data_IF_736927533187
#
_entry.id   IF_736927533187
#
_cell.length_a   1.000
_cell.length_b   1.000
_cell.length_c   1.000
_cell.angle_alpha   90.00
_cell.angle_beta   90.00
_cell.angle_gamma   90.00
#
_symmetry.space_group_name_H-M   'P 1'
#
loop_
_entity.id
_entity.type
_entity.pdbx_description
1 polymer ?
#
# COMPACT_ATOMS: atom_id res chain seq x y z
N UNK A 1 41.78 37.80 -18.20
CA UNK A 1 41.36 35.90 -17.32
C UNK A 1 40.02 36.37 -16.83
N UNK A 2 38.67 36.03 -17.27
CA UNK A 2 37.61 36.14 -16.78
C UNK A 2 37.31 34.86 -16.02
N UNK A 3 37.42 35.31 -14.56
CA UNK A 3 36.65 33.81 -13.79
C UNK A 3 35.46 33.63 -13.61
N UNK A 4 34.61 32.66 -14.48
CA UNK A 4 33.41 32.14 -14.48
C UNK A 4 33.16 31.93 -13.13
N UNK A 5 31.80 32.49 -12.61
CA UNK A 5 31.16 31.41 -11.28
C UNK A 5 30.75 30.44 -11.35
N UNK A 6 31.14 29.32 -10.98
CA UNK A 6 30.86 28.19 -10.76
C UNK A 6 29.32 28.51 -10.26
N UNK A 7 28.48 27.79 -10.76
CA UNK A 7 26.85 28.10 -10.63
C UNK A 7 26.50 26.47 -9.84
N UNK A 8 26.76 26.35 -8.23
CA UNK A 8 26.86 25.06 -7.21
C UNK A 8 25.61 25.23 -7.39
N UNK A 9 24.58 24.09 -8.69
CA UNK A 9 23.50 23.59 -8.98
C UNK A 9 23.44 22.43 -7.95
N UNK A 10 23.05 22.64 -5.97
CA UNK A 10 22.34 22.36 -5.57
C UNK A 10 20.94 21.35 -6.31
N UNK A 11 20.99 20.35 -6.92
CA UNK A 11 19.51 19.79 -7.71
C UNK A 11 18.85 19.43 -6.32
N UNK A 12 18.18 20.00 -5.36
CA UNK A 12 17.03 19.61 -4.54
C UNK A 12 16.42 18.34 -5.81
N UNK A 13 16.37 16.92 -5.36
CA UNK A 13 15.95 16.20 -6.16
C UNK A 13 14.60 16.20 -6.24
N UNK A 14 14.08 17.19 -7.23
CA UNK A 14 12.78 17.54 -8.03
C UNK A 14 12.31 15.81 -8.65
N UNK A 15 11.83 15.41 -7.81
CA UNK A 15 11.06 14.28 -8.20
C UNK A 15 9.60 14.47 -8.76
N UNK A 16 9.71 14.91 -10.23
CA UNK A 16 8.43 15.26 -10.61
C UNK A 16 8.27 15.37 -12.09
N UNK A 17 7.79 14.62 -12.59
CA UNK A 17 7.68 15.18 -14.14
C UNK A 17 6.73 16.02 -14.62
N UNK A 18 5.97 16.32 -13.30
CA UNK A 18 5.10 16.97 -13.51
C UNK A 18 4.96 18.85 -13.67
N UNK A 19 6.47 18.85 -13.41
CA UNK A 19 7.40 20.53 -12.69
C UNK A 19 6.97 21.07 -11.79
N UNK A 20 7.21 22.73 -11.82
CA UNK A 20 7.43 22.96 -10.33
C UNK A 20 6.21 23.94 -10.32
N UNK A 21 5.61 24.34 -8.85
CA UNK A 21 4.55 25.44 -8.46
C UNK A 21 3.54 24.86 -8.27
N UNK A 22 2.30 25.91 -8.08
CA UNK A 22 1.18 25.27 -7.22
C UNK A 22 0.30 24.10 -7.94
N UNK A 23 0.65 24.77 -9.82
CA UNK A 23 -0.20 23.82 -10.84
C UNK A 23 0.31 22.24 -10.58
N UNK A 24 1.80 22.25 -10.43
CA UNK A 24 2.40 20.80 -10.53
C UNK A 24 2.30 19.95 -9.23
N UNK A 25 2.01 20.58 -8.27
CA UNK A 25 2.07 20.16 -6.79
C UNK A 25 0.23 19.75 -7.15
N UNK A 26 -0.89 20.25 -7.45
CA UNK A 26 -2.39 19.92 -7.57
C UNK A 26 -2.47 19.10 -8.31
N UNK A 27 -1.20 18.62 -9.72
CA UNK A 27 -1.82 17.60 -10.71
C UNK A 27 -1.15 16.13 -9.57
N UNK A 28 0.45 16.21 -8.90
CA UNK A 28 0.78 15.21 -8.62
C UNK A 28 -0.60 14.70 -7.17
N UNK A 29 -0.90 15.74 -6.32
CA UNK A 29 -1.78 15.53 -5.92
C UNK A 29 -3.35 14.32 -6.12
N UNK A 30 -3.50 15.34 -7.44
CA UNK A 30 -4.68 14.14 -8.19
C UNK A 30 -4.25 12.72 -8.52
N UNK A 31 -3.11 12.83 -8.75
CA UNK A 31 -2.36 11.21 -9.68
C UNK A 31 -2.58 10.47 -8.47
N UNK A 32 -1.93 11.43 -6.77
CA UNK A 32 -1.92 10.19 -6.00
C UNK A 32 -3.71 9.72 -5.43
N UNK A 33 -4.37 10.70 -5.33
CA UNK A 33 -5.86 10.43 -4.62
C UNK A 33 -6.38 9.42 -6.23
N UNK A 34 -6.39 9.61 -7.23
CA UNK A 34 -6.50 8.57 -8.44
C UNK A 34 -5.51 7.45 -7.99
N UNK A 35 -4.53 7.12 -8.02
CA UNK A 35 -3.48 5.67 -7.73
C UNK A 35 -4.45 4.81 -6.34
N UNK A 36 -4.62 5.90 -5.56
CA UNK A 36 -5.22 5.48 -4.25
C UNK A 36 -6.55 4.67 -4.15
N UNK A 37 -7.14 5.72 -4.97
CA UNK A 37 -9.04 4.97 -5.07
C UNK A 37 -8.81 3.63 -5.86
N UNK A 38 -7.88 3.85 -6.91
CA UNK A 38 -7.87 2.67 -8.11
C UNK A 38 -7.24 1.58 -7.87
N UNK A 39 -5.99 1.56 -6.53
CA UNK A 39 -5.48 0.93 -5.59
C UNK A 39 -6.44 0.24 -4.62
N UNK A 40 -7.48 1.30 -4.00
CA UNK A 40 -8.26 0.05 -2.92
C UNK A 40 -9.24 -0.31 -4.03
N UNK A 41 -10.14 0.18 -4.69
CA UNK A 41 -10.73 -0.76 -5.67
C UNK A 41 -10.57 -2.25 -5.99
N UNK A 42 -9.45 -2.09 -6.82
CA UNK A 42 -8.69 -3.30 -7.58
C UNK A 42 -8.43 -4.78 -6.40
N UNK A 43 -7.68 -3.73 -5.37
CA UNK A 43 -7.38 -4.69 -4.50
C UNK A 43 -8.75 -5.59 -2.76
N UNK A 44 -9.10 -4.19 -2.59
CA UNK A 44 -10.03 -5.06 -1.79
C UNK A 44 -11.72 -5.11 -2.02
N UNK A 45 -11.93 -4.82 -3.56
CA UNK A 45 -12.72 -5.13 -4.26
C UNK A 45 -12.73 -6.24 -5.33
N UNK A 46 -12.06 -5.72 -6.53
CA UNK A 46 -11.96 -6.67 -7.53
C UNK A 46 -11.68 -7.63 -7.87
N UNK A 47 -9.97 -7.63 -7.04
CA UNK A 47 -9.65 -9.16 -7.20
C UNK A 47 -9.69 -9.86 -5.59
N UNK A 48 -9.66 -8.82 -4.37
CA UNK A 48 -10.39 -9.85 -2.98
C UNK A 48 -12.07 -11.06 -3.46
N UNK A 49 -13.16 -10.07 -4.57
CA UNK A 49 -14.02 -10.89 -4.75
C UNK A 49 -13.99 -12.11 -5.65
N UNK A 50 -12.39 -12.01 -7.29
CA UNK A 50 -12.18 -12.84 -7.64
C UNK A 50 -11.32 -14.04 -7.52
N UNK A 51 -10.77 -13.84 -6.33
CA UNK A 51 -9.80 -14.49 -5.77
C UNK A 51 -10.93 -15.57 -4.12
N UNK A 52 -11.80 -14.96 -3.73
CA UNK A 52 -12.73 -15.07 -2.66
C UNK A 52 -12.36 -14.81 -1.61
N UNK A 53 -11.27 -14.07 -1.86
CA UNK A 53 -10.37 -13.45 -0.46
C UNK A 53 -10.87 -12.59 0.44
N UNK A 54 -11.26 -12.92 1.84
CA UNK A 54 -11.68 -11.45 2.39
C UNK A 54 -10.88 -10.58 3.08
N UNK A 55 -10.90 -9.26 2.83
CA UNK A 55 -9.75 -8.10 3.01
C UNK A 55 -9.85 -7.70 4.22
N UNK A 56 -10.38 -8.29 4.71
CA UNK A 56 -10.35 -7.70 6.75
C UNK A 56 -8.95 -7.82 7.32
N UNK A 57 -9.20 -7.54 8.40
CA UNK A 57 -8.36 -7.90 9.51
C UNK A 57 -8.88 -8.98 10.50
N UNK A 58 -7.96 -9.92 10.59
CA UNK A 58 -8.45 -10.46 12.05
C UNK A 58 -7.69 -10.91 13.01
N UNK A 59 -8.23 -10.35 14.23
CA UNK A 59 -7.67 -9.97 15.15
C UNK A 59 -7.24 -11.53 15.92
N UNK A 60 -5.77 -11.33 16.13
CA UNK A 60 -5.52 -12.61 17.47
C UNK A 60 -5.77 -12.54 18.84
N UNK A 61 -5.79 -11.48 18.97
CA UNK A 61 -6.34 -10.99 20.03
C UNK A 61 -6.32 -11.57 21.70
N UNK A 62 -5.55 -12.68 21.47
CA UNK A 62 -4.77 -13.40 22.62
C UNK A 62 -3.48 -13.73 22.28
N UNK A 63 -2.66 -14.26 23.91
CA UNK A 63 -1.23 -14.80 23.39
C UNK A 63 -0.26 -13.49 23.42
N UNK A 64 1.09 -13.98 23.57
CA UNK A 64 2.11 -13.43 23.85
C UNK A 64 2.16 -11.78 22.58
N UNK A 65 3.09 -10.96 23.46
CA UNK A 65 2.93 -9.75 22.32
C UNK A 65 3.85 -10.22 21.46
N UNK A 66 4.68 -10.79 21.14
CA UNK A 66 5.95 -11.70 20.17
C UNK A 66 4.64 -12.38 19.13
N UNK A 67 4.42 -13.04 19.54
CA UNK A 67 2.93 -13.95 18.71
C UNK A 67 2.09 -12.73 18.10
N UNK A 68 1.31 -12.13 18.54
CA UNK A 68 0.30 -10.93 18.09
C UNK A 68 1.53 -10.52 17.16
N UNK A 69 3.03 -10.08 17.37
CA UNK A 69 3.36 -9.31 16.51
C UNK A 69 3.60 -9.43 14.97
N UNK A 70 3.64 -10.41 15.19
CA UNK A 70 4.56 -12.03 14.14
C UNK A 70 2.91 -12.29 13.44
N UNK A 71 1.84 -12.30 14.14
CA UNK A 71 0.57 -12.36 13.61
C UNK A 71 0.45 -11.18 12.57
N UNK A 72 0.27 -10.09 13.35
CA UNK A 72 0.26 -8.57 12.56
C UNK A 72 1.31 -8.40 11.01
N UNK A 73 2.35 -9.07 11.37
CA UNK A 73 3.05 -8.34 10.32
C UNK A 73 2.62 -9.44 8.86
N UNK A 74 2.66 -11.36 9.66
CA UNK A 74 2.43 -12.06 8.50
C UNK A 74 0.70 -12.19 7.66
N UNK A 75 -0.11 -11.47 8.79
CA UNK A 75 -1.13 -10.71 7.67
C UNK A 75 -1.13 -9.79 6.42
N UNK A 76 0.33 -9.63 6.30
CA UNK A 76 0.35 -8.47 4.88
C UNK A 76 0.86 -9.48 3.83
N UNK A 77 0.68 -10.88 4.31
CA UNK A 77 1.66 -11.58 2.66
C UNK A 77 0.62 -12.56 2.79
N UNK A 78 -0.42 -12.81 3.84
CA UNK A 78 -1.27 -13.92 3.98
C UNK A 78 -2.70 -13.34 4.76
N UNK A 79 -3.61 -13.53 4.05
CA UNK A 79 -5.24 -13.24 3.52
C UNK A 79 -5.50 -14.53 4.06
N UNK A 80 -7.31 -14.44 3.97
CA UNK A 80 -7.75 -15.66 4.35
C UNK A 80 -8.68 -15.66 2.88
N UNK A 81 -9.25 -16.94 2.82
CA UNK A 81 -10.28 -17.13 2.10
C UNK A 81 -11.35 -16.96 2.60
N UNK A 82 -12.76 -16.60 2.10
CA UNK A 82 -14.20 -16.52 2.23
C UNK A 82 -14.65 -17.94 2.83
N UNK A 83 -14.12 -18.68 2.52
CA UNK A 83 -13.89 -20.56 3.98
C UNK A 83 -13.10 -20.63 5.19
N UNK A 84 -12.70 -19.07 5.70
CA UNK A 84 -11.85 -19.01 6.72
C UNK A 84 -10.48 -19.61 6.40
N UNK A 85 -9.95 -20.49 5.52
CA UNK A 85 -8.60 -20.91 5.15
C UNK A 85 -7.66 -20.12 4.74
N UNK A 86 -6.22 -19.88 5.43
CA UNK A 86 -5.15 -19.21 5.08
C UNK A 86 -4.90 -19.19 3.65
N UNK A 87 -4.49 -18.40 3.05
CA UNK A 87 -4.34 -17.81 1.45
C UNK A 87 -2.97 -16.99 1.26
N UNK A 88 -1.85 -17.55 0.35
CA UNK A 88 -1.41 -15.77 -0.08
C UNK A 88 -2.31 -14.97 -0.43
N UNK A 89 -1.64 -13.74 -0.13
CA UNK A 89 -2.32 -12.54 -0.47
C UNK A 89 -2.70 -11.69 -1.82
N UNK A 90 -3.36 -12.57 -2.51
CA UNK A 90 -3.14 -12.61 -4.09
C UNK A 90 -3.88 -11.26 -4.19
N UNK A 91 -5.08 -10.76 -4.19
CA UNK A 91 -5.53 -9.82 -4.09
C UNK A 91 -4.97 -8.42 -3.64
N UNK A 92 -4.10 -8.11 -3.11
CA UNK A 92 -3.20 -7.42 -2.98
C UNK A 92 -1.67 -7.06 -3.99
N UNK A 93 -1.32 -8.34 -4.28
CA UNK A 93 -0.49 -8.33 -5.23
C UNK A 93 -0.71 -7.91 -6.76
N UNK A 94 -1.91 -8.64 -6.86
CA UNK A 94 -2.03 -8.47 -8.40
C UNK A 94 -3.48 -6.74 -8.45
N UNK A 95 -3.75 -6.58 -7.83
CA UNK A 95 -4.79 -5.58 -7.88
C UNK A 95 -3.42 -4.55 -7.23
N UNK A 96 -2.76 -4.40 -6.77
CA UNK A 96 -1.20 -3.37 -6.83
C UNK A 96 -0.87 -3.33 -8.18
N UNK A 97 -0.06 -4.38 -8.69
CA UNK A 97 -0.15 -4.70 -10.48
C UNK A 97 -0.32 -3.91 -11.29
N UNK A 98 -1.76 -4.14 -11.34
CA UNK A 98 -2.84 -3.46 -12.18
C UNK A 98 -2.72 -2.14 -11.57
N UNK A 99 -3.17 -1.32 -10.80
CA UNK A 99 -3.57 0.22 -10.35
C UNK A 99 -1.86 0.35 -10.94
N UNK A 100 -0.60 -0.17 -10.60
CA UNK A 100 0.53 -0.04 -11.08
C UNK A 100 0.60 0.10 -12.47
N UNK A 101 -0.09 -0.78 -13.34
CA UNK A 101 -0.07 -0.81 -14.71
C UNK A 101 -0.67 0.48 -14.88
N UNK A 102 -1.94 0.83 -14.79
CA UNK A 102 -3.19 1.61 -15.23
C UNK A 102 -2.03 2.94 -15.08
N UNK A 103 -1.48 3.16 -13.68
CA UNK A 103 -0.86 4.52 -13.43
C UNK A 103 0.21 4.97 -14.56
N UNK A 104 0.79 3.67 -15.15
CA UNK A 104 1.83 4.35 -15.90
C UNK A 104 1.22 4.70 -16.74
N UNK A 105 -0.42 4.75 -17.17
CA UNK A 105 -0.57 5.32 -18.56
C UNK A 105 -0.83 6.66 -19.00
N UNK A 106 -1.02 7.78 -17.08
CA UNK A 106 -1.37 8.95 -17.02
C UNK A 106 -0.05 9.88 -16.38
N UNK A 107 1.58 8.78 -15.90
CA UNK A 107 2.18 9.41 -15.24
C UNK A 107 3.17 9.63 -16.24
N UNK A 108 4.10 10.73 -16.21
CA UNK A 108 5.08 11.12 -16.94
C UNK A 108 6.49 9.82 -16.63
N UNK A 109 6.39 9.74 -18.18
CA UNK A 109 7.91 9.21 -18.69
C UNK A 109 8.82 8.68 -17.71
N UNK A 110 9.67 9.93 -17.27
CA UNK A 110 10.27 9.83 -15.46
C UNK A 110 9.96 8.94 -14.42
N UNK A 111 8.51 9.35 -14.32
CA UNK A 111 7.90 8.27 -13.02
C UNK A 111 7.09 7.04 -13.40
N UNK A 112 7.67 6.05 -14.23
CA UNK A 112 7.32 4.91 -14.55
C UNK A 112 8.91 4.27 -14.60
N UNK A 113 8.26 2.73 -14.52
CA UNK A 113 9.15 1.39 -14.83
C UNK A 113 9.02 0.61 -13.41
N UNK A 114 9.65 -1.12 -14.03
CA UNK A 114 9.73 -1.96 -13.13
C UNK A 114 10.03 -1.37 -11.45
N UNK A 115 11.15 -0.78 -11.61
CA UNK A 115 11.97 -0.69 -10.53
C UNK A 115 11.21 0.29 -9.46
N UNK A 116 10.18 0.87 -10.00
CA UNK A 116 9.18 1.88 -8.75
C UNK A 116 8.09 0.94 -8.63
N UNK A 117 7.57 0.28 -9.66
CA UNK A 117 6.49 -0.90 -9.07
C UNK A 117 6.64 -1.74 -8.01
N UNK A 118 8.34 -2.08 -8.44
CA UNK A 118 8.59 -2.97 -7.18
C UNK A 118 8.91 -2.31 -5.56
N UNK A 119 9.33 -0.80 -5.71
CA UNK A 119 9.27 -0.65 -4.40
C UNK A 119 8.35 0.11 -3.77
N UNK A 120 7.08 0.79 -4.36
CA UNK A 120 5.92 0.60 -4.47
C UNK A 120 5.45 -0.68 -3.93
N UNK A 121 5.18 -1.40 -4.14
CA UNK A 121 4.77 -2.65 -3.77
C UNK A 121 5.19 -3.09 -2.28
N UNK A 122 6.33 -3.16 -2.48
CA UNK A 122 7.51 -3.26 -1.12
C UNK A 122 6.88 -2.05 0.37
N UNK A 123 6.54 -0.64 -0.31
CA UNK A 123 6.16 0.29 0.77
C UNK A 123 4.43 -0.26 1.06
N UNK A 124 3.87 -0.19 0.52
CA UNK A 124 2.61 -0.64 0.54
C UNK A 124 2.49 -1.87 1.46
N UNK A 125 3.24 -3.41 1.02
CA UNK A 125 3.46 -3.92 2.05
C UNK A 125 3.58 -3.74 3.49
N UNK A 126 4.81 -2.95 3.45
CA UNK A 126 5.36 -2.09 4.82
C UNK A 126 4.15 -1.44 5.43
N UNK A 127 3.50 -0.80 4.42
CA UNK A 127 2.50 -0.06 5.56
C UNK A 127 1.25 -0.87 5.89
N UNK A 128 0.92 -1.64 5.25
CA UNK A 128 -0.35 -2.37 5.60
C UNK A 128 0.15 -3.22 6.56
N UNK A 129 1.41 -3.83 6.71
CA UNK A 129 2.26 -4.88 8.05
C UNK A 129 2.04 -3.65 9.56
N UNK A 130 2.33 -2.17 8.93
CA UNK A 130 2.12 -1.04 10.11
C UNK A 130 1.06 -1.39 10.39
N UNK A 131 0.00 -0.77 9.59
CA UNK A 131 -1.55 -0.70 9.67
C UNK A 131 -1.92 -1.99 10.84
N UNK A 132 -1.55 -2.84 10.24
CA UNK A 132 -2.16 -4.74 11.04
C UNK A 132 -1.63 -4.39 12.31
N UNK A 133 0.03 -3.86 12.26
CA UNK A 133 0.33 -3.71 13.72
C UNK A 133 -0.74 -2.97 14.64
N UNK A 134 -1.42 -1.33 14.27
CA UNK A 134 -1.80 -0.47 14.82
C UNK A 134 -3.22 -1.57 15.24
N UNK A 135 -3.96 -2.05 13.99
CA UNK A 135 -4.85 -2.47 14.78
C UNK A 135 -4.96 -3.66 15.83
N UNK A 136 -3.45 -4.67 15.61
CA UNK A 136 -3.72 -5.32 16.55
C UNK A 136 -3.33 -5.13 17.87
N UNK A 137 -2.78 -3.84 18.07
CA UNK A 137 -2.88 -3.36 19.37
C UNK A 137 -3.40 -2.31 20.22
N UNK A 138 -4.51 -1.48 18.83
CA UNK A 138 -5.29 -0.50 19.45
C UNK A 138 -6.56 -0.51 18.87
N UNK A 139 -6.46 -1.52 17.83
CA UNK A 139 -8.33 -1.36 17.68
C UNK A 139 -9.36 -2.11 17.95
N UNK A 140 -9.04 -2.67 19.28
CA UNK A 140 -10.04 -3.06 20.60
C UNK A 140 -10.27 -1.89 21.04
N UNK A 141 -9.71 -0.57 21.30
CA UNK A 141 -9.61 0.52 22.00
C UNK A 141 -10.23 1.44 21.36
N UNK A 142 -10.40 1.50 20.48
CA UNK A 142 -10.93 2.24 19.35
C UNK A 142 -12.47 1.55 18.44
N UNK A 143 -12.71 0.57 18.34
CA UNK A 143 -13.95 -0.42 17.80
C UNK A 143 -14.52 -1.53 18.53
N UNK A 144 -15.56 -1.53 18.72
CA UNK A 144 -16.53 -2.29 20.04
C UNK A 144 -16.86 -3.80 19.21
N UNK A 145 -16.29 -3.73 18.19
CA UNK A 145 -16.70 -5.12 17.26
C UNK A 145 -15.95 -5.58 16.22
N UNK A 146 -14.71 -5.91 16.90
CA UNK A 146 -13.61 -6.69 16.35
C UNK A 146 -13.57 -8.16 15.68
N UNK A 147 -13.50 -8.41 14.36
CA UNK A 147 -13.88 -9.39 14.11
C UNK A 147 -12.42 -10.59 14.29
N UNK A 148 -12.49 -11.42 15.31
CA UNK A 148 -11.59 -12.67 15.61
C UNK A 148 -11.54 -13.42 14.61
N UNK A 149 -9.25 -13.79 14.68
CA UNK A 149 -9.69 -15.21 14.02
C UNK A 149 -10.01 -16.49 14.27
N UNK A 150 -10.50 -16.25 15.39
CA UNK A 150 -10.92 -17.86 16.02
C UNK A 150 -12.93 -17.82 15.92
N UNK A 151 -13.57 -16.92 15.48
CA UNK A 151 -14.91 -16.98 14.89
C UNK A 151 -15.43 -17.16 13.80
N UNK A 152 -14.36 -17.69 13.21
CA UNK A 152 -14.61 -18.38 12.05
C UNK A 152 -14.03 -20.10 11.89
N UNK A 153 -14.44 -20.57 12.73
CA UNK A 153 -13.96 -21.56 13.39
C UNK A 153 -15.07 -22.58 13.10
#
# INVERSE_FOLDING_TARGET
MRKSPVRSSTKLVTHSGFGDGGSAYAKRWVASFVDDRTGDFLTHYLFASLFHEDPRYFYQGSGTTRSRMVHALSSAFVARSDSGKPMPNYAYIFGNISAASLSNTYYPTASRGTGLLLTNLAVGLAGRAAKNLIQEFAGKRLTKNVPTAQASR
#
